data_IF_423375465371
#
_entry.id   IF_423375465371
#
_cell.length_a   1.000
_cell.length_b   1.000
_cell.length_c   1.000
_cell.angle_alpha   90.00
_cell.angle_beta   90.00
_cell.angle_gamma   90.00
#
_symmetry.space_group_name_H-M   'P 1'
#
loop_
_entity.id
_entity.type
_entity.pdbx_description
1 polymer ?
#
# COMPACT_ATOMS: atom_id res chain seq x y z
N UNK A 1 -7.11 12.73 1.37
CA UNK A 1 -6.26 12.55 0.92
C UNK A 1 -5.32 12.33 2.64
N UNK A 2 -5.23 14.14 2.85
CA UNK A 2 -4.24 14.11 4.01
C UNK A 2 -4.34 13.67 5.26
N UNK A 3 -5.22 13.09 5.57
CA UNK A 3 -5.56 12.14 6.66
C UNK A 3 -4.75 10.30 6.33
N UNK A 4 -4.89 10.04 5.00
CA UNK A 4 -4.19 8.81 4.40
C UNK A 4 -2.52 8.92 4.81
N UNK A 5 -2.24 10.49 4.19
CA UNK A 5 -0.48 10.27 4.29
C UNK A 5 0.14 10.48 5.87
N UNK A 6 -0.77 11.61 6.25
CA UNK A 6 -0.33 11.62 7.91
C UNK A 6 -0.30 10.29 8.71
N UNK A 7 -0.87 9.59 8.50
CA UNK A 7 -1.07 8.40 9.09
C UNK A 7 -0.32 7.00 8.98
N UNK A 8 -0.41 6.90 7.22
CA UNK A 8 0.82 6.20 6.32
C UNK A 8 -0.05 4.61 6.12
N UNK A 9 -1.34 4.85 6.33
CA UNK A 9 -2.08 3.93 5.96
C UNK A 9 -4.04 4.22 5.20
N UNK A 10 -4.48 2.82 4.69
CA UNK A 10 -5.97 3.24 3.94
C UNK A 10 -6.87 2.21 4.80
N UNK A 11 -7.70 2.28 4.81
CA UNK A 11 -9.09 1.31 5.02
C UNK A 11 -10.16 1.43 3.63
N UNK A 12 -10.38 0.31 3.49
CA UNK A 12 -11.62 -0.24 2.70
C UNK A 12 -12.33 -1.02 3.39
N UNK A 13 -13.22 -0.66 3.51
CA UNK A 13 -14.79 -1.01 4.82
C UNK A 13 -16.30 -1.27 4.10
N UNK A 14 -15.90 -2.41 3.21
CA UNK A 14 -16.70 -2.51 2.56
C UNK A 14 -17.06 -1.61 1.01
N UNK A 15 -16.27 -0.86 0.46
CA UNK A 15 -16.75 -0.26 -0.41
C UNK A 15 -16.53 -0.68 -1.82
N UNK A 16 -15.29 -1.84 -1.88
CA UNK A 16 -15.24 -2.74 -2.79
C UNK A 16 -16.26 -4.25 -2.95
N UNK A 17 -16.18 -4.31 -1.83
CA UNK A 17 -17.09 -5.94 -2.08
C UNK A 17 -17.76 -5.99 -0.90
N UNK A 18 -18.76 -6.02 -0.85
CA UNK A 18 -20.38 -6.38 1.27
C UNK A 18 -18.99 -8.06 1.57
N UNK A 19 -18.86 -7.16 2.87
CA UNK A 19 -18.26 -8.46 3.59
C UNK A 19 -16.99 -8.48 3.75
N UNK A 20 -16.46 -7.91 3.08
CA UNK A 20 -14.79 -7.75 2.95
C UNK A 20 -14.18 -6.62 3.38
N UNK A 21 -13.33 -6.18 4.08
CA UNK A 21 -12.56 -5.23 4.60
C UNK A 21 -10.96 -5.07 4.56
N UNK A 22 -10.55 -3.99 4.07
CA UNK A 22 -9.01 -3.69 3.67
C UNK A 22 -7.97 -3.07 4.59
N UNK A 23 -7.11 -3.10 4.65
CA UNK A 23 -6.19 -2.58 5.10
C UNK A 23 -4.79 -1.78 4.06
N UNK A 24 -4.51 -1.12 3.84
CA UNK A 24 -3.57 -0.71 2.72
C UNK A 24 -2.27 -0.17 3.01
N UNK A 25 -0.80 -0.14 3.15
CA UNK A 25 -0.31 0.98 3.20
C UNK A 25 0.99 1.47 1.84
N UNK A 26 1.36 2.50 1.73
CA UNK A 26 2.16 2.59 0.62
C UNK A 26 3.75 2.34 0.65
N UNK A 27 4.09 1.94 -0.12
CA UNK A 27 5.64 1.38 -0.70
C UNK A 27 6.82 2.94 -0.17
N UNK A 28 7.13 3.28 -0.75
CA UNK A 28 8.10 4.46 -0.73
C UNK A 28 9.24 4.07 -1.72
N UNK A 29 9.90 4.75 -2.52
CA UNK A 29 11.06 5.27 -2.62
C UNK A 29 12.45 6.03 -1.81
N UNK A 30 13.14 6.05 -1.91
CA UNK A 30 14.66 6.72 -1.32
C UNK A 30 14.34 8.56 -1.68
N UNK A 31 13.08 8.79 -2.65
CA UNK A 31 13.13 10.08 -2.54
C UNK A 31 11.44 10.41 -2.33
N UNK A 32 10.96 9.97 -1.34
CA UNK A 32 9.62 9.97 -0.57
C UNK A 32 8.70 9.63 -1.68
N UNK A 33 8.88 9.16 -2.89
CA UNK A 33 7.86 8.79 -3.91
C UNK A 33 7.01 7.60 -3.88
N UNK A 34 5.83 7.57 -3.65
CA UNK A 34 5.26 6.29 -3.22
C UNK A 34 5.57 5.46 -4.43
N UNK A 35 5.46 4.16 -4.55
CA UNK A 35 5.91 3.14 -6.03
C UNK A 35 4.95 1.79 -6.03
N UNK A 36 4.85 1.81 -4.93
CA UNK A 36 3.90 0.49 -4.64
C UNK A 36 2.86 0.74 -3.35
N UNK A 37 1.85 -0.08 -3.23
CA UNK A 37 0.96 0.08 -1.83
C UNK A 37 1.26 -2.06 -1.52
N UNK A 38 0.72 -2.20 -0.59
CA UNK A 38 0.61 -3.39 0.28
C UNK A 38 -1.10 -3.57 0.72
N UNK A 39 -1.63 -4.33 0.34
CA UNK A 39 -3.19 -4.53 1.22
C UNK A 39 -3.81 -5.50 1.54
N UNK A 40 -4.07 -6.09 2.78
CA UNK A 40 -4.75 -7.05 3.59
C UNK A 40 -6.26 -7.06 3.27
N UNK A 41 -6.71 -8.04 2.31
CA UNK A 41 -8.15 -7.96 2.67
C UNK A 41 -8.46 -9.58 3.44
N UNK A 42 -9.57 -9.23 4.31
CA UNK A 42 -10.15 -10.18 4.79
C UNK A 42 -11.89 -9.62 5.24
N UNK A 43 -12.54 -11.15 5.94
CA UNK A 43 -13.73 -10.89 5.95
C UNK A 43 -14.15 -9.47 6.94
N UNK A 44 -15.07 -8.57 6.81
CA UNK A 44 -15.15 -7.79 7.80
C UNK A 44 -15.32 -7.63 9.05
N UNK A 45 -16.26 -8.57 9.54
CA UNK A 45 -16.08 -9.39 11.40
C UNK A 45 -14.83 -9.55 11.57
N UNK A 46 -13.68 -10.11 10.90
CA UNK A 46 -12.70 -10.53 11.14
C UNK A 46 -11.58 -9.28 11.84
N UNK A 47 -11.87 -8.09 10.50
CA UNK A 47 -11.23 -6.92 10.72
C UNK A 47 -11.45 -6.24 12.13
N UNK A 48 -12.89 -6.33 12.24
CA UNK A 48 -13.11 -5.52 13.04
C UNK A 48 -12.51 -5.95 14.72
N UNK A 49 -12.65 -7.27 14.68
CA UNK A 49 -11.67 -7.83 15.71
C UNK A 49 -10.26 -7.57 16.06
N UNK A 50 -9.76 -7.67 14.83
CA UNK A 50 -7.83 -7.88 14.54
C UNK A 50 -7.67 -6.07 13.59
N UNK A 51 -8.19 -4.97 13.79
CA UNK A 51 -7.67 -3.69 12.96
C UNK A 51 -6.63 -3.16 13.59
N UNK A 52 -6.21 -2.97 14.97
CA UNK A 52 -5.01 -2.64 14.99
C UNK A 52 -3.78 -3.60 15.01
N UNK A 53 -3.74 -4.63 15.02
CA UNK A 53 -3.09 -5.63 14.63
C UNK A 53 -2.41 -5.80 13.09
N UNK A 54 -3.34 -5.68 11.98
CA UNK A 54 -3.45 -5.68 10.50
C UNK A 54 -2.79 -4.81 10.46
N UNK A 55 -3.76 -3.32 10.87
CA UNK A 55 -2.80 -2.21 10.35
C UNK A 55 -0.95 -2.35 11.08
N UNK A 56 -0.76 -2.74 12.13
CA UNK A 56 0.73 -2.83 12.80
C UNK A 56 1.31 -3.41 11.32
N UNK A 57 0.71 -4.92 10.98
CA UNK A 57 1.45 -5.65 10.38
C UNK A 57 1.72 -5.05 8.95
N UNK A 58 0.79 -4.38 8.24
CA UNK A 58 0.82 -4.12 6.90
C UNK A 58 1.71 -2.89 6.89
N UNK A 59 1.82 -1.76 7.69
CA UNK A 59 2.38 -1.32 7.86
C UNK A 59 4.15 -1.22 8.48
N UNK A 60 4.29 -2.57 8.88
CA UNK A 60 5.75 -2.77 9.11
C UNK A 60 6.51 -3.52 8.00
N UNK A 61 5.28 -4.38 6.88
CA UNK A 61 5.22 -5.37 5.61
C UNK A 61 6.02 -4.21 4.85
N UNK A 62 4.97 -2.51 4.32
CA UNK A 62 5.25 -1.94 3.61
C UNK A 62 6.69 -0.95 4.14
N UNK A 63 7.39 -0.81 5.48
CA UNK A 63 8.52 -0.38 5.62
C UNK A 63 9.39 -1.61 5.04
N UNK A 64 9.34 -2.62 5.56
CA UNK A 64 10.65 -3.82 5.04
C UNK A 64 10.32 -3.57 3.69
N UNK A 65 9.00 -3.34 2.51
CA UNK A 65 9.42 -3.42 1.25
C UNK A 65 10.44 -2.26 0.59
N UNK A 66 9.64 -1.46 1.44
CA UNK A 66 10.67 0.11 0.89
C UNK A 66 11.81 0.14 0.75
N UNK A 67 12.43 -0.08 2.04
CA UNK A 67 13.93 -0.80 2.69
C UNK A 67 14.51 -1.75 1.21
N UNK A 68 13.77 -2.77 1.37
CA UNK A 68 14.24 -3.76 0.46
C UNK A 68 14.28 -2.79 -1.32
N UNK A 69 13.37 -2.37 -1.76
CA UNK A 69 13.27 -1.96 -2.81
C UNK A 69 14.58 -0.97 -3.25
N UNK A 70 14.55 0.06 -2.29
CA UNK A 70 15.74 0.74 -2.17
C UNK A 70 17.15 0.52 -2.31
N UNK A 71 17.32 -0.97 -2.05
CA UNK A 71 18.89 -1.72 -1.60
C UNK A 71 19.02 -2.11 -3.38
N UNK A 72 17.69 -2.42 -4.13
CA UNK A 72 18.04 -3.08 -5.37
C UNK A 72 17.50 -2.06 -6.78
N UNK A 73 17.14 -0.90 -6.22
CA UNK A 73 17.09 0.30 -7.17
C UNK A 73 17.83 1.28 -7.78
N UNK A 74 19.35 0.28 -8.17
CA UNK A 74 20.32 0.67 -9.08
C UNK A 74 19.32 0.54 -10.39
N UNK A 75 19.00 2.11 -10.89
CA UNK A 75 18.65 2.48 -12.06
C UNK A 75 17.43 1.24 -12.56
N UNK A 76 15.86 2.21 -12.62
CA UNK A 76 14.85 1.77 -13.01
C UNK A 76 14.29 3.05 -13.48
N UNK A 77 15.09 3.55 -14.72
CA UNK A 77 14.15 4.59 -14.93
C UNK A 77 12.85 3.92 -15.93
N UNK A 78 11.68 4.44 -15.92
CA UNK A 78 10.38 4.05 -16.55
C UNK A 78 10.86 4.55 -18.32
N UNK A 79 11.02 3.38 -18.82
CA UNK A 79 10.81 3.56 -20.10
C UNK A 79 9.13 3.63 -20.52
N UNK A 80 8.29 5.12 -20.07
CA UNK A 80 6.88 5.40 -20.83
C UNK A 80 7.18 4.70 -22.35
N UNK A 81 7.08 3.70 -23.28
CA UNK A 81 6.29 3.58 -23.87
C UNK A 81 5.35 4.41 -24.44
N UNK A 82 4.97 5.05 -24.15
CA UNK A 82 3.84 5.61 -25.11
C UNK A 82 3.78 5.46 -26.30
N UNK A 83 2.87 4.10 -26.18
CA UNK A 83 2.48 3.50 -27.91
C UNK A 83 1.13 4.73 -28.10
N UNK A 84 1.57 5.99 -29.18
CA UNK A 84 0.75 6.13 -29.87
C UNK A 84 -0.63 5.29 -31.08
N UNK A 85 -1.26 5.27 -30.14
CA UNK A 85 -2.53 5.10 -31.38
C UNK A 85 -2.67 6.02 -32.86
N UNK A 86 -2.26 5.54 -33.87
CA UNK A 86 -2.46 6.49 -34.88
C UNK A 86 -3.82 5.56 -35.24
#
# INVERSE_FOLDING_TARGET
MERIRSRGYAYDNEETSLGVSCVGAPVYNDRDGVIAAVSLAVPTHRFKHKRTEYTAAILEAAHRISRIANRGMGTYTERTDHASKA
#
